data_IF_991749121069
#
_entry.id   IF_991749121069
#
_cell.length_a   1.000
_cell.length_b   1.000
_cell.length_c   1.000
_cell.angle_alpha   90.00
_cell.angle_beta   90.00
_cell.angle_gamma   90.00
#
_symmetry.space_group_name_H-M   'P 1'
#
loop_
_entity.id
_entity.type
_entity.pdbx_description
1 polymer ?
#
# COMPACT_ATOMS: atom_id res chain seq x y z
N UNK A 1 19.63 15.20 49.62
CA UNK A 1 19.55 13.48 49.55
C UNK A 1 19.51 12.90 48.27
N UNK A 2 19.90 12.79 47.58
CA UNK A 2 20.52 11.23 47.20
C UNK A 2 19.55 10.49 46.48
N UNK A 3 18.81 10.20 45.39
CA UNK A 3 19.93 9.45 44.48
C UNK A 3 19.25 9.41 43.14
N UNK A 4 20.01 9.62 41.94
CA UNK A 4 20.01 9.11 40.42
C UNK A 4 19.85 7.61 40.22
N UNK A 5 19.57 6.93 39.38
CA UNK A 5 19.23 5.88 39.19
C UNK A 5 19.57 5.81 37.51
N UNK A 6 20.09 5.88 36.78
CA UNK A 6 20.20 5.96 35.30
C UNK A 6 20.73 4.10 35.36
N UNK A 7 19.74 3.18 34.05
CA UNK A 7 20.49 2.14 33.58
C UNK A 7 20.99 2.45 32.33
N UNK A 8 22.60 1.38 32.49
CA UNK A 8 23.66 1.13 31.66
C UNK A 8 23.07 0.80 29.81
N UNK A 9 23.79 1.51 29.27
CA UNK A 9 24.23 1.07 27.13
C UNK A 9 24.09 0.10 27.29
N UNK A 10 23.32 -0.40 26.34
CA UNK A 10 23.50 -1.49 25.35
C UNK A 10 25.06 -1.59 24.45
N UNK A 11 25.27 -2.47 24.65
CA UNK A 11 26.56 -2.77 23.74
C UNK A 11 26.33 -3.14 22.50
N UNK A 12 27.22 -3.02 21.43
CA UNK A 12 26.80 -3.34 19.98
C UNK A 12 27.76 -4.62 19.70
N UNK A 13 27.55 -5.74 19.05
CA UNK A 13 28.35 -6.75 18.57
C UNK A 13 28.72 -6.32 16.91
N UNK A 14 29.83 -5.82 16.51
CA UNK A 14 30.46 -5.80 15.08
C UNK A 14 30.34 -7.12 14.86
N UNK A 15 30.25 -7.52 13.58
CA UNK A 15 31.03 -8.48 12.67
C UNK A 15 31.80 -7.76 11.43
N UNK A 16 33.12 -8.03 10.87
CA UNK A 16 34.23 -7.78 10.47
C UNK A 16 33.76 -8.22 8.86
N UNK A 17 34.41 -7.60 7.75
CA UNK A 17 33.55 -7.99 6.39
C UNK A 17 34.60 -9.06 5.80
N UNK A 18 34.18 -9.85 5.15
CA UNK A 18 34.78 -10.66 4.39
C UNK A 18 34.73 -10.55 2.85
N UNK A 19 35.89 -10.20 1.96
CA UNK A 19 36.28 -9.99 0.79
C UNK A 19 36.39 -11.12 0.04
N UNK A 20 36.32 -10.85 -1.33
CA UNK A 20 36.76 -11.98 -2.20
C UNK A 20 36.17 -13.17 -3.05
N UNK A 21 36.10 -13.00 -4.37
CA UNK A 21 36.09 -13.86 -4.77
C UNK A 21 35.26 -14.41 -6.61
N UNK A 22 35.58 -13.61 -7.12
CA UNK A 22 35.18 -13.96 -8.28
C UNK A 22 36.15 -14.52 -9.07
N UNK A 23 36.47 -15.19 -10.30
CA UNK A 23 34.86 -15.45 -11.17
C UNK A 23 35.18 -16.87 -11.86
N UNK A 24 34.37 -17.16 -12.68
CA UNK A 24 34.55 -17.83 -13.85
C UNK A 24 33.26 -18.46 -14.85
N UNK A 25 33.76 -17.68 -16.23
CA UNK A 25 33.08 -18.17 -17.41
C UNK A 25 33.53 -19.56 -17.65
N UNK A 26 32.39 -20.30 -18.04
CA UNK A 26 32.04 -20.93 -19.76
C UNK A 26 30.92 -21.72 -20.31
N UNK A 27 30.89 -21.44 -21.74
CA UNK A 27 30.11 -21.78 -22.35
C UNK A 27 29.85 -23.39 -22.68
N UNK A 28 28.93 -24.12 -22.64
CA UNK A 28 28.51 -25.44 -23.48
C UNK A 28 27.36 -25.66 -24.32
N UNK A 29 27.33 -25.71 -25.01
CA UNK A 29 26.73 -26.10 -26.87
C UNK A 29 25.97 -26.94 -27.09
N UNK A 30 24.86 -26.72 -28.15
CA UNK A 30 24.46 -27.69 -29.01
C UNK A 30 23.44 -28.98 -28.25
N UNK A 31 22.39 -29.07 -28.94
CA UNK A 31 21.48 -30.54 -29.38
C UNK A 31 19.99 -30.34 -29.16
N UNK A 32 20.25 -30.22 -30.66
CA UNK A 32 19.21 -30.91 -31.88
C UNK A 32 18.41 -32.40 -31.38
N UNK A 33 17.22 -32.07 -31.18
CA UNK A 33 16.51 -32.88 -31.87
C UNK A 33 15.31 -32.81 -31.77
N UNK A 34 14.17 -33.13 -32.82
CA UNK A 34 12.72 -33.41 -33.19
C UNK A 34 12.39 -34.54 -32.58
N UNK A 35 11.19 -34.47 -32.41
CA UNK A 35 10.19 -35.49 -31.92
C UNK A 35 8.95 -34.58 -31.90
N UNK A 36 7.98 -35.69 -33.05
CA UNK A 36 6.39 -35.52 -33.31
C UNK A 36 5.02 -35.82 -32.23
N UNK A 37 3.93 -36.09 -32.93
CA UNK A 37 3.12 -36.69 -32.61
C UNK A 37 2.10 -36.14 -31.44
N UNK A 38 0.74 -35.83 -32.05
CA UNK A 38 -0.45 -36.19 -32.55
C UNK A 38 -1.63 -35.32 -32.55
N UNK A 39 -2.16 -35.60 -33.42
CA UNK A 39 -3.41 -34.60 -32.84
C UNK A 39 -4.81 -35.09 -32.62
N UNK A 40 -5.30 -34.47 -31.48
CA UNK A 40 -6.05 -35.07 -30.62
C UNK A 40 -7.56 -34.25 -30.84
N UNK A 41 -8.79 -34.94 -31.58
CA UNK A 41 -10.06 -34.55 -31.82
C UNK A 41 -10.78 -34.30 -30.53
N UNK A 42 -11.81 -33.88 -30.69
CA UNK A 42 -13.25 -34.01 -30.01
C UNK A 42 -13.28 -32.68 -29.02
N UNK A 43 -14.05 -32.05 -29.31
CA UNK A 43 -15.43 -31.53 -28.77
C UNK A 43 -16.07 -32.15 -27.06
N UNK A 44 -15.79 -30.58 -26.16
CA UNK A 44 -16.69 -30.94 -24.86
C UNK A 44 -16.30 -29.72 -24.37
N UNK A 45 -16.91 -28.76 -24.05
CA UNK A 45 -18.29 -29.05 -23.03
C UNK A 45 -19.23 -27.41 -23.52
N UNK A 46 -20.26 -27.71 -23.24
CA UNK A 46 -20.88 -26.61 -23.14
C UNK A 46 -20.89 -25.85 -21.58
N UNK A 47 -19.96 -24.93 -21.52
CA UNK A 47 -19.70 -24.07 -20.62
C UNK A 47 -20.72 -24.13 -19.73
N UNK A 48 -20.83 -24.23 -18.35
CA UNK A 48 -22.30 -23.66 -18.06
C UNK A 48 -22.14 -21.76 -17.80
N UNK A 49 -22.48 -21.67 -18.54
CA UNK A 49 -22.92 -19.85 -18.22
C UNK A 49 -22.66 -19.68 -16.79
N UNK A 50 -21.76 -19.92 -16.06
CA UNK A 50 -21.80 -18.83 -14.72
C UNK A 50 -22.18 -17.64 -14.81
N UNK A 51 -23.48 -17.97 -14.22
CA UNK A 51 -23.89 -16.20 -13.34
C UNK A 51 -22.90 -15.97 -13.34
N UNK A 52 -22.95 -14.64 -13.93
CA UNK A 52 -21.88 -13.43 -13.49
C UNK A 52 -22.78 -12.88 -12.51
N UNK A 53 -22.64 -13.67 -11.28
CA UNK A 53 -23.73 -12.41 -10.01
C UNK A 53 -22.91 -11.65 -9.76
N UNK A 54 -22.40 -10.62 -10.84
CA UNK A 54 -21.25 -9.64 -10.10
C UNK A 54 -22.99 -8.80 -9.08
N UNK A 55 -22.27 -8.47 -7.91
CA UNK A 55 -22.88 -7.81 -7.00
C UNK A 55 -23.65 -6.43 -7.80
N UNK A 56 -24.73 -5.90 -7.64
CA UNK A 56 -25.01 -4.87 -7.88
C UNK A 56 -23.79 -3.17 -7.93
N UNK A 57 -24.03 -2.72 -8.69
CA UNK A 57 -22.46 -1.73 -9.02
C UNK A 57 -23.16 -0.40 -7.84
N UNK A 58 -22.05 -0.30 -7.14
CA UNK A 58 -22.31 0.85 -5.60
C UNK A 58 -22.44 2.13 -6.28
N UNK A 59 -23.25 3.22 -6.10
CA UNK A 59 -23.88 4.07 -6.39
C UNK A 59 -22.28 5.10 -6.50
N UNK A 60 -22.51 6.24 -7.09
CA UNK A 60 -21.13 7.20 -7.03
C UNK A 60 -21.13 7.91 -5.68
N UNK A 61 -19.86 7.33 -5.17
CA UNK A 61 -19.71 8.32 -4.04
C UNK A 61 -18.61 9.52 -4.31
N UNK A 62 -19.04 10.39 -3.62
CA UNK A 62 -18.55 11.74 -3.84
C UNK A 62 -16.86 11.76 -3.65
N UNK A 63 -15.71 11.88 -4.25
CA UNK A 63 -14.43 11.55 -3.72
C UNK A 63 -14.12 10.41 -3.45
N UNK A 64 -14.92 9.28 -3.29
CA UNK A 64 -14.00 7.94 -4.02
C UNK A 64 -14.09 7.66 -5.40
N UNK A 65 -13.09 6.46 -5.33
CA UNK A 65 -12.78 5.88 -6.79
C UNK A 65 -13.65 4.43 -6.69
N UNK A 66 -15.17 4.89 -6.94
CA UNK A 66 -15.80 3.39 -6.69
C UNK A 66 -15.67 2.12 -7.71
N UNK A 67 -15.35 2.80 -8.59
CA UNK A 67 -15.00 1.91 -9.77
C UNK A 67 -13.65 0.97 -9.48
N UNK A 68 -12.66 1.47 -8.63
CA UNK A 68 -11.57 0.46 -7.71
C UNK A 68 -12.34 -0.29 -7.07
N UNK A 69 -12.54 0.68 -5.65
CA UNK A 69 -13.52 -0.09 -4.68
C UNK A 69 -14.26 -1.44 -5.08
N UNK A 70 -14.56 -1.21 -6.43
CA UNK A 70 -15.99 -2.15 -6.52
C UNK A 70 -14.97 -3.64 -7.01
N UNK A 71 -14.40 -3.24 -8.07
CA UNK A 71 -12.99 -4.01 -8.66
C UNK A 71 -12.14 -4.46 -7.53
N UNK A 72 -12.10 -4.22 -6.53
CA UNK A 72 -11.21 -4.82 -4.98
C UNK A 72 -12.37 -5.86 -4.37
N UNK A 73 -13.32 -5.06 -4.54
CA UNK A 73 -14.77 -6.27 -4.43
C UNK A 73 -15.32 -7.73 -4.91
N UNK A 74 -14.59 -7.39 -6.35
CA UNK A 74 -15.15 -8.80 -6.92
C UNK A 74 -13.65 -9.43 -7.27
N UNK A 75 -12.58 -9.05 -6.42
CA UNK A 75 -11.43 -9.89 -6.73
C UNK A 75 -11.92 -11.30 -6.11
N UNK A 76 -12.59 -11.62 -5.21
CA UNK A 76 -13.24 -12.56 -4.46
C UNK A 76 -14.79 -12.74 -4.78
N UNK A 77 -15.62 -12.83 -5.40
CA UNK A 77 -17.11 -12.78 -5.73
C UNK A 77 -17.36 -13.97 -4.19
N UNK A 78 -18.06 -12.93 -3.31
CA UNK A 78 -18.77 -13.28 -2.10
C UNK A 78 -18.35 -13.42 -1.15
N UNK A 79 -16.97 -12.75 -0.75
CA UNK A 79 -15.59 -12.78 0.28
C UNK A 79 -15.09 -11.50 0.19
N UNK A 80 -16.27 -10.89 1.04
CA UNK A 80 -15.67 -9.25 1.10
C UNK A 80 -14.19 -9.06 2.46
N UNK A 81 -14.07 -9.97 2.96
CA UNK A 81 -13.01 -10.13 3.92
C UNK A 81 -11.62 -9.17 3.48
N UNK A 82 -11.13 -9.44 2.22
CA UNK A 82 -10.01 -8.25 1.93
C UNK A 82 -10.13 -7.47 1.43
N UNK A 83 -11.32 -6.78 1.41
CA UNK A 83 -11.87 -5.50 1.07
C UNK A 83 -11.48 -4.59 2.60
N UNK A 84 -12.59 -5.28 3.70
CA UNK A 84 -12.75 -5.28 5.09
C UNK A 84 -11.41 -5.07 5.63
N UNK A 85 -10.42 -5.82 5.34
CA UNK A 85 -9.14 -5.93 5.78
C UNK A 85 -8.24 -4.71 5.70
N UNK A 86 -8.55 -4.43 4.44
CA UNK A 86 -7.66 -3.51 3.77
C UNK A 86 -8.18 -2.25 3.92
N UNK A 87 -9.77 -2.14 4.19
CA UNK A 87 -10.65 -0.68 4.71
C UNK A 87 -9.98 -0.65 6.34
N UNK A 88 -9.88 -1.64 7.15
CA UNK A 88 -9.34 -1.74 8.62
C UNK A 88 -8.09 -1.40 8.69
N UNK A 89 -6.99 -1.53 8.20
CA UNK A 89 -6.07 -1.20 7.99
C UNK A 89 -5.41 0.59 7.35
N UNK A 90 -6.36 0.31 6.84
CA UNK A 90 -6.24 1.87 6.16
C UNK A 90 -6.41 2.81 7.24
N UNK A 91 -7.89 2.43 7.99
CA UNK A 91 -7.77 3.45 9.22
C UNK A 91 -7.33 3.39 10.25
N UNK A 92 -7.06 2.37 10.47
CA UNK A 92 -5.60 2.80 11.52
C UNK A 92 -3.95 3.49 11.07
N UNK A 93 -3.93 2.75 9.91
CA UNK A 93 -2.18 3.27 9.29
C UNK A 93 -2.53 4.65 8.42
N UNK A 94 -3.68 5.53 8.39
CA UNK A 94 -3.73 6.87 7.78
C UNK A 94 -3.76 7.79 9.17
N UNK A 95 -4.19 7.27 10.43
CA UNK A 95 -4.05 8.21 11.46
C UNK A 95 -2.97 8.11 12.32
N UNK A 96 -2.16 6.78 12.60
CA UNK A 96 -0.92 6.83 12.93
C UNK A 96 0.31 7.54 11.77
N UNK A 97 0.23 7.41 10.52
CA UNK A 97 0.25 8.31 9.58
C UNK A 97 0.43 9.50 9.81
N UNK A 98 -0.18 9.84 9.92
CA UNK A 98 -0.79 11.56 10.32
C UNK A 98 0.33 11.78 11.26
N UNK A 99 -0.08 11.11 12.42
CA UNK A 99 1.09 11.64 13.74
C UNK A 99 2.12 11.36 13.57
N UNK A 100 2.76 10.47 13.14
CA UNK A 100 4.06 10.23 13.11
C UNK A 100 4.44 11.26 11.73
N UNK A 101 3.99 11.71 10.85
CA UNK A 101 4.46 13.33 9.68
C UNK A 101 4.28 14.33 10.82
N UNK A 102 3.77 14.35 11.53
CA UNK A 102 3.67 15.70 12.35
C UNK A 102 4.52 15.61 13.33
N UNK A 103 4.98 14.72 13.96
CA UNK A 103 6.25 14.34 14.96
C UNK A 103 7.35 14.61 13.83
N UNK A 104 7.72 13.76 13.03
CA UNK A 104 8.98 13.82 12.13
C UNK A 104 9.10 15.66 11.61
N UNK A 105 7.90 16.08 11.45
CA UNK A 105 8.03 17.55 11.04
C UNK A 105 8.75 18.40 12.26
N UNK A 106 8.04 18.26 12.86
CA UNK A 106 8.75 19.22 14.30
C UNK A 106 10.05 19.09 15.11
N UNK A 107 10.15 17.12 15.00
CA UNK A 107 11.83 16.95 15.03
C UNK A 107 13.06 17.14 13.34
N UNK A 108 12.13 17.79 12.20
CA UNK A 108 13.11 18.14 11.31
C UNK A 108 13.42 16.89 10.20
N UNK A 109 12.79 15.58 10.86
CA UNK A 109 13.48 14.31 10.12
C UNK A 109 12.64 14.30 8.48
N UNK A 110 13.50 14.40 7.68
CA UNK A 110 12.90 14.66 6.30
C UNK A 110 12.71 13.21 5.58
N UNK A 111 13.77 12.44 6.29
CA UNK A 111 13.67 10.80 5.46
C UNK A 111 12.73 10.07 6.21
N UNK A 112 11.89 10.24 7.21
CA UNK A 112 10.91 9.95 7.56
C UNK A 112 9.45 10.34 7.52
N UNK A 113 8.92 11.12 7.02
CA UNK A 113 7.93 12.74 6.66
C UNK A 113 8.17 11.78 5.32
N UNK A 114 9.15 11.89 4.50
CA UNK A 114 9.10 11.10 3.20
C UNK A 114 8.23 9.96 3.16
N UNK A 115 9.22 8.63 3.41
CA UNK A 115 8.75 7.69 3.82
C UNK A 115 7.64 7.15 3.96
N UNK A 116 7.26 8.05 5.24
CA UNK A 116 5.56 7.56 5.78
C UNK A 116 4.80 8.23 4.81
N UNK A 117 5.18 9.75 4.53
CA UNK A 117 4.11 9.97 2.73
C UNK A 117 3.98 9.30 1.95
N UNK A 118 5.22 8.95 1.40
CA UNK A 118 4.91 7.75 0.40
C UNK A 118 3.87 6.44 0.35
N UNK A 119 4.51 6.05 1.50
CA UNK A 119 3.51 4.34 1.89
C UNK A 119 2.08 4.83 2.40
N UNK A 120 1.71 6.10 2.68
CA UNK A 120 0.45 6.44 3.29
C UNK A 120 -0.53 6.58 1.72
N UNK A 121 0.21 7.55 1.00
CA UNK A 121 -0.35 7.86 -0.98
C UNK A 121 -0.43 6.23 -1.45
N UNK A 122 0.48 5.18 -1.41
CA UNK A 122 0.38 4.51 -1.94
C UNK A 122 -0.88 3.65 -1.71
N UNK A 123 -0.92 3.39 -0.05
CA UNK A 123 -2.37 2.80 0.14
C UNK A 123 -3.59 3.65 0.19
N UNK A 124 -3.73 5.20 0.29
CA UNK A 124 -4.73 5.27 -0.48
C UNK A 124 -4.68 4.95 -1.54
N UNK A 125 -4.11 5.90 -2.66
CA UNK A 125 -4.22 5.50 -3.98
C UNK A 125 -4.65 4.09 -4.52
N UNK A 126 -4.43 3.31 -3.77
CA UNK A 126 -4.59 2.15 -4.21
C UNK A 126 -5.66 1.57 -3.43
N UNK A 127 -6.34 1.73 -2.52
CA UNK A 127 -8.14 2.04 -2.18
C UNK A 127 -8.84 2.75 -2.78
N UNK A 128 -8.87 3.44 -3.25
CA UNK A 128 -9.37 4.79 -4.32
C UNK A 128 -9.73 5.15 -3.36
N UNK A 129 -8.79 6.25 -2.77
CA UNK A 129 -9.30 7.59 -1.80
C UNK A 129 -8.28 8.50 -2.61
N UNK A 130 -8.22 9.03 -3.57
CA UNK A 130 -7.42 10.15 -4.15
C UNK A 130 -7.52 10.93 -3.43
N UNK A 131 -7.96 11.76 -3.04
CA UNK A 131 -7.32 13.25 -2.29
C UNK A 131 -6.87 13.13 -1.50
N UNK A 132 -7.18 11.60 -0.37
CA UNK A 132 -5.77 11.29 0.48
C UNK A 132 -4.74 10.81 -0.05
N UNK A 133 -4.44 10.03 -0.82
CA UNK A 133 -3.52 10.11 -1.91
C UNK A 133 -2.63 11.05 -2.14
N UNK A 134 -3.08 12.17 -3.00
CA UNK A 134 -2.72 13.09 -3.34
C UNK A 134 -2.19 14.53 -2.63
N UNK A 135 -2.82 14.38 -0.89
CA UNK A 135 -2.46 15.30 -0.22
C UNK A 135 -0.85 14.14 0.77
N UNK A 136 -0.98 13.18 0.57
CA UNK A 136 0.10 12.78 0.94
C UNK A 136 1.21 12.89 0.18
N UNK A 137 1.24 13.01 -1.46
CA UNK A 137 2.13 12.46 -2.42
C UNK A 137 2.87 14.51 -2.00
N UNK A 138 1.46 15.07 -1.96
CA UNK A 138 2.14 16.70 -1.91
C UNK A 138 2.87 16.95 -0.31
N UNK A 139 2.45 16.29 0.12
CA UNK A 139 3.62 16.40 1.85
C UNK A 139 4.68 15.88 1.22
N UNK A 140 5.02 14.48 0.54
CA UNK A 140 5.79 13.55 -0.15
C UNK A 140 7.30 15.09 -0.92
N UNK A 141 6.67 15.01 -1.94
CA UNK A 141 7.12 15.95 -2.75
C UNK A 141 7.61 17.33 -2.06
N UNK A 142 7.15 17.84 -1.54
CA UNK A 142 7.28 18.93 -0.41
C UNK A 142 8.64 18.86 0.12
N UNK A 143 8.76 17.67 1.08
CA UNK A 143 10.28 17.31 1.82
C UNK A 143 11.01 17.14 0.95
N UNK A 144 11.14 16.11 -0.49
CA UNK A 144 11.82 16.16 -1.79
C UNK A 144 12.99 17.00 -1.60
N UNK A 145 12.72 18.34 -1.24
CA UNK A 145 13.63 19.83 -1.54
C UNK A 145 14.49 19.42 -0.14
N UNK A 146 14.58 18.16 0.67
CA UNK A 146 15.60 18.64 1.84
C UNK A 146 15.50 19.11 3.16
N UNK A 147 14.21 19.91 3.02
CA UNK A 147 13.24 20.59 3.92
C UNK A 147 12.10 20.13 4.32
N UNK A 148 11.66 19.98 5.73
CA UNK A 148 10.55 19.46 5.94
C UNK A 148 9.78 20.89 5.99
N UNK A 149 10.02 22.18 5.67
CA UNK A 149 9.47 23.47 5.77
C UNK A 149 8.63 23.56 4.74
N UNK A 150 8.33 23.70 3.87
CA UNK A 150 7.79 23.60 2.67
C UNK A 150 6.63 22.47 2.89
N UNK A 151 6.22 21.52 3.72
CA UNK A 151 5.71 20.14 3.97
C UNK A 151 4.87 20.64 5.20
N UNK A 152 4.98 21.56 5.83
CA UNK A 152 4.04 21.88 7.47
C UNK A 152 2.84 22.85 6.80
N UNK A 153 3.01 23.00 6.26
CA UNK A 153 1.57 24.41 5.66
C UNK A 153 0.30 23.11 5.24
N UNK A 154 0.68 21.75 4.89
CA UNK A 154 0.19 20.86 3.92
C UNK A 154 -0.35 19.88 5.05
N UNK A 155 0.15 19.90 6.40
CA UNK A 155 -0.11 19.05 7.52
C UNK A 155 -1.68 18.87 7.64
N UNK A 156 -2.18 19.92 7.49
CA UNK A 156 -3.39 19.89 7.72
C UNK A 156 -4.71 19.56 6.99
N UNK A 157 -4.37 19.97 5.44
CA UNK A 157 -5.21 19.41 4.09
C UNK A 157 -4.90 17.75 4.30
N UNK A 158 -3.53 17.55 4.89
CA UNK A 158 -3.24 15.82 4.51
C UNK A 158 -4.38 14.87 6.14
N UNK A 159 -4.01 15.98 7.43
CA UNK A 159 -5.06 15.52 8.33
C UNK A 159 -6.44 15.71 7.69
N UNK A 160 -7.12 16.43 7.13
CA UNK A 160 -8.40 16.17 6.96
C UNK A 160 -8.96 15.59 5.47
N UNK A 161 -8.27 15.29 4.63
CA UNK A 161 -8.35 14.30 3.21
C UNK A 161 -8.32 12.97 3.79
N UNK A 162 -7.24 12.68 5.01
CA UNK A 162 -7.38 11.34 5.60
C UNK A 162 -8.33 11.37 6.13
N UNK A 163 -9.07 12.20 6.88
CA UNK A 163 -10.28 11.90 7.95
C UNK A 163 -11.13 11.63 7.17
N UNK A 164 -11.87 12.68 6.30
CA UNK A 164 -12.52 12.23 5.07
C UNK A 164 -12.79 10.80 3.97
N UNK A 165 -11.55 10.58 3.82
CA UNK A 165 -11.08 8.85 3.44
C UNK A 165 -11.35 8.19 3.80
N UNK A 166 -11.45 8.03 5.30
CA UNK A 166 -11.51 7.07 6.19
C UNK A 166 -13.38 7.03 6.66
N UNK A 167 -13.91 8.39 6.93
CA UNK A 167 -15.09 8.25 6.62
C UNK A 167 -15.78 7.55 5.38
N UNK A 168 -15.64 8.36 4.75
CA UNK A 168 -16.13 7.64 3.09
C UNK A 168 -15.95 5.99 3.09
N UNK A 169 -15.06 5.76 3.30
CA UNK A 169 -14.86 4.24 3.09
C UNK A 169 -15.40 3.53 3.95
N UNK A 170 -16.08 4.01 5.55
CA UNK A 170 -16.83 3.51 6.44
C UNK A 170 -18.55 3.33 5.74
N UNK A 171 -18.34 4.36 5.22
CA UNK A 171 -19.80 4.74 4.10
C UNK A 171 -20.02 3.80 2.90
N UNK A 172 -19.21 3.82 2.61
CA UNK A 172 -18.96 2.42 1.31
C UNK A 172 -19.05 0.97 1.87
N UNK A 173 -18.44 0.64 2.99
CA UNK A 173 -18.47 -0.46 3.99
C UNK A 173 -19.73 -0.90 4.12
N UNK A 174 -20.64 0.07 5.01
CA UNK A 174 -22.15 0.14 4.89
C UNK A 174 -22.88 -0.36 3.88
N UNK A 175 -22.32 -0.16 2.65
CA UNK A 175 -23.42 -0.53 1.41
C UNK A 175 -23.72 -1.92 1.05
N UNK A 176 -22.72 -3.02 1.48
CA UNK A 176 -22.50 -4.17 1.38
C UNK A 176 -22.42 -5.25 2.29
N UNK A 177 -22.21 -4.48 3.67
CA UNK A 177 -22.56 -5.50 4.84
C UNK A 177 -24.01 -4.82 5.54
N UNK A 178 -24.58 -4.29 5.01
CA UNK A 178 -26.31 -4.19 5.30
C UNK A 178 -27.59 -5.22 5.44
#
# INVERSE_FOLDING_TARGET
MRSARTPRPWSRPTPTPTTCGAPARRPSRCGSSSCRTTPARSSSTGRPEMGDELLPATPPMAGLDVERLDSLRDLDPGDTTYLDRAIGNFQVNSAEAVAVIRDAVEAEDVATVKARAHKIAGSALNLGVPRAGEAARAVELAADTGSVDPARPLLEELADAMAEGRVRLLAYQATYTA
#
